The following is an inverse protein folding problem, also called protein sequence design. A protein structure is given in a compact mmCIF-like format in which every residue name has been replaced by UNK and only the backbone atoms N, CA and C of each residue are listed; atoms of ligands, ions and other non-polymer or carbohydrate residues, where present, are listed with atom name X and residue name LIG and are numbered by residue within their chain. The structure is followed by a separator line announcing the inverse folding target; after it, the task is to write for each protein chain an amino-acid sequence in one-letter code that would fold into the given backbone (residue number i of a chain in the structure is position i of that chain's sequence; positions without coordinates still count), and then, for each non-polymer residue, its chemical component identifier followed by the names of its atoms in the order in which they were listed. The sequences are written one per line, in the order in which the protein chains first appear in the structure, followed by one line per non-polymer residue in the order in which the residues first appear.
data_IF_201351193697
#
_entry.id   IF_201351193697
#
_cell.length_a   1.000
_cell.length_b   1.000
_cell.length_c   1.000
_cell.angle_alpha   90.00
_cell.angle_beta   90.00
_cell.angle_gamma   90.00
#
_symmetry.space_group_name_H-M   'P 1'
#
loop_
_entity.id
_entity.type
_entity.pdbx_description
1 polymer ?
#
# COMPACT_ATOMS: atom_id res chain seq x y z
N UNK A 1 30.01 38.29 26.87
CA UNK A 1 28.28 38.19 26.96
C UNK A 1 27.96 37.58 25.19
N UNK A 2 28.37 36.15 25.71
CA UNK A 2 28.15 35.43 24.87
C UNK A 2 26.66 34.87 24.73
N UNK A 3 26.31 35.05 22.97
CA UNK A 3 24.54 34.89 22.80
C UNK A 3 24.93 33.34 22.20
N UNK A 4 24.20 32.63 22.76
CA UNK A 4 23.95 31.52 22.37
C UNK A 4 23.01 31.65 21.07
N UNK A 5 22.98 31.14 20.09
CA UNK A 5 22.13 30.99 19.01
C UNK A 5 21.01 30.05 19.30
N UNK A 6 19.89 29.84 19.98
CA UNK A 6 19.23 29.01 20.13
C UNK A 6 18.92 27.99 18.51
N UNK A 7 19.76 27.06 18.64
CA UNK A 7 19.48 26.08 17.57
C UNK A 7 17.88 25.64 17.16
N UNK A 8 17.10 26.37 16.14
CA UNK A 8 15.56 25.46 15.93
C UNK A 8 16.05 23.91 15.90
N UNK A 9 15.70 23.32 16.58
CA UNK A 9 15.80 21.22 15.77
C UNK A 9 14.77 21.40 14.77
N UNK A 10 15.41 21.15 13.65
CA UNK A 10 14.43 21.24 12.23
C UNK A 10 14.42 19.56 12.50
N UNK A 11 12.75 19.60 12.97
CA UNK A 11 11.85 17.93 12.93
C UNK A 11 12.41 17.48 11.28
N UNK A 12 12.76 16.59 11.19
CA UNK A 12 12.62 15.61 9.62
C UNK A 12 11.19 15.16 9.60
N UNK A 13 10.49 15.45 8.25
CA UNK A 13 9.34 15.15 8.07
C UNK A 13 9.49 13.75 7.93
N UNK A 14 8.18 12.54 8.06
CA UNK A 14 8.15 11.36 8.18
C UNK A 14 7.77 10.38 6.82
N UNK A 15 8.44 9.21 6.88
CA UNK A 15 7.83 8.47 5.58
C UNK A 15 7.26 7.82 5.77
N UNK A 16 5.80 7.58 5.12
CA UNK A 16 4.93 6.03 5.28
C UNK A 16 4.84 5.63 3.79
N UNK A 17 5.54 4.63 4.09
CA UNK A 17 5.10 3.18 2.91
C UNK A 17 3.95 2.21 2.46
N UNK A 18 3.61 1.96 1.64
CA UNK A 18 2.07 1.26 1.59
C UNK A 18 2.50 0.92 -0.20
N UNK A 19 1.17 -0.02 -0.27
CA UNK A 19 1.46 -0.23 -1.74
C UNK A 19 -0.57 0.12 -2.02
N UNK A 20 -0.51 0.30 -3.21
CA UNK A 20 -1.61 0.89 -4.48
C UNK A 20 -2.35 -0.17 -4.93
N UNK A 21 -1.23 -0.68 -5.31
CA UNK A 21 -1.26 -1.52 -6.81
C UNK A 21 -0.78 -3.19 -5.94
N UNK A 22 -1.08 -4.09 -6.58
CA UNK A 22 -1.51 -5.62 -5.98
C UNK A 22 -1.66 -6.40 -6.91
N UNK A 23 -0.95 -7.58 -6.97
CA UNK A 23 -0.85 -9.12 -7.50
C UNK A 23 -2.02 -9.51 -6.63
N UNK A 24 -3.46 -9.77 -6.97
CA UNK A 24 -4.21 -10.78 -6.02
C UNK A 24 -4.60 -11.55 -6.78
N UNK A 25 -5.43 -12.58 -6.03
CA UNK A 25 -6.36 -13.82 -6.10
C UNK A 25 -8.02 -13.44 -7.35
N UNK A 26 -7.81 -12.00 -7.93
CA UNK A 26 -8.55 -11.31 -8.78
C UNK A 26 -8.24 -10.90 -9.75
N UNK A 27 -6.93 -10.77 -9.52
CA UNK A 27 -6.41 -10.11 -11.11
C UNK A 27 -5.33 -8.91 -10.99
N UNK A 28 -4.89 -8.15 -11.33
CA UNK A 28 -4.33 -6.83 -11.01
C UNK A 28 -5.10 -6.24 -11.15
N UNK A 29 -4.89 -5.10 -9.39
CA UNK A 29 -5.66 -4.64 -8.34
C UNK A 29 -5.07 -3.21 -8.01
N UNK A 30 -5.69 -2.03 -8.27
CA UNK A 30 -5.14 -0.38 -8.22
C UNK A 30 -6.15 0.23 -7.13
N UNK A 31 -5.50 0.69 -6.13
CA UNK A 31 -6.43 1.62 -5.24
C UNK A 31 -5.65 3.46 -5.18
N UNK A 32 -5.27 3.45 -5.70
CA UNK A 32 -3.89 5.02 -6.51
C UNK A 32 -5.08 5.96 -6.07
N UNK A 33 -6.28 5.80 -6.72
CA UNK A 33 -7.13 7.21 -6.70
C UNK A 33 -7.85 7.43 -5.19
N UNK A 34 -7.85 6.61 -4.14
CA UNK A 34 -8.16 7.49 -3.31
C UNK A 34 -6.91 7.89 -2.85
N UNK A 35 -5.47 7.56 -2.76
CA UNK A 35 -4.25 8.41 -2.50
C UNK A 35 -3.74 9.78 -3.28
N UNK A 36 -4.46 9.66 -4.40
CA UNK A 36 -4.81 11.12 -5.45
C UNK A 36 -5.89 12.40 -4.52
N UNK A 37 -6.90 11.79 -3.77
CA UNK A 37 -8.09 12.76 -3.67
C UNK A 37 -7.15 13.79 -2.86
N UNK A 38 -7.21 15.02 -3.10
CA UNK A 38 -7.17 16.55 -2.77
C UNK A 38 -5.36 17.03 -3.31
N UNK A 39 -4.99 16.13 -4.35
CA UNK A 39 -3.72 16.47 -5.34
C UNK A 39 -4.11 17.76 -6.34
N UNK A 40 -3.16 18.67 -6.06
CA UNK A 40 -3.40 19.84 -7.07
C UNK A 40 -2.53 19.54 -8.24
N UNK A 41 -1.49 18.93 -8.39
CA UNK A 41 -0.50 18.56 -9.46
C UNK A 41 0.42 17.72 -9.19
N UNK A 42 0.05 16.71 -9.81
CA UNK A 42 1.21 15.45 -10.24
C UNK A 42 2.00 15.62 -11.59
N UNK A 43 3.23 15.25 -11.20
CA UNK A 43 4.45 15.10 -11.80
C UNK A 43 3.93 13.60 -12.63
N UNK A 44 4.15 13.17 -13.92
CA UNK A 44 4.08 11.97 -14.47
C UNK A 44 4.96 11.68 -14.98
N UNK A 45 5.97 10.45 -14.63
CA UNK A 45 6.97 10.15 -15.27
C UNK A 45 6.27 9.01 -16.65
N UNK A 46 7.01 9.39 -17.58
CA UNK A 46 6.61 8.82 -19.10
C UNK A 46 7.51 7.36 -18.61
N UNK A 47 7.25 6.19 -19.64
CA UNK A 47 7.55 4.92 -19.93
C UNK A 47 9.23 5.17 -19.60
N UNK A 48 10.18 4.43 -18.73
CA UNK A 48 11.86 4.79 -18.39
C UNK A 48 11.91 3.25 -17.65
N UNK A 49 12.86 3.38 -17.32
CA UNK A 49 13.71 2.01 -16.74
C UNK A 49 13.35 1.93 -15.77
N UNK A 50 12.48 1.15 -14.80
CA UNK A 50 11.93 1.09 -13.48
C UNK A 50 13.10 1.44 -12.06
N UNK A 51 14.27 1.40 -12.41
CA UNK A 51 15.25 2.06 -11.52
C UNK A 51 15.31 3.32 -11.45
N UNK A 52 15.39 4.10 -12.92
CA UNK A 52 15.74 5.21 -12.66
C UNK A 52 14.28 6.18 -12.50
N UNK A 53 13.22 5.66 -12.62
CA UNK A 53 11.97 6.26 -12.17
C UNK A 53 12.37 6.66 -10.53
N UNK A 54 12.12 5.21 -9.82
CA UNK A 54 12.41 4.79 -8.62
C UNK A 54 13.79 5.53 -7.91
N UNK A 55 14.80 6.28 -8.75
CA UNK A 55 16.14 6.61 -8.11
C UNK A 55 15.36 8.62 -8.04
N UNK A 56 14.45 8.86 -8.85
CA UNK A 56 14.24 9.91 -8.91
C UNK A 56 13.15 10.22 -8.15
N UNK A 57 12.17 9.48 -7.47
CA UNK A 57 11.18 9.18 -6.53
C UNK A 57 11.73 9.97 -4.89
N UNK A 58 13.07 8.61 -4.85
CA UNK A 58 13.48 8.50 -3.46
C UNK A 58 14.54 9.61 -3.09
N UNK A 59 15.31 10.87 -4.18
CA UNK A 59 15.38 11.91 -4.38
C UNK A 59 14.41 12.80 -3.93
N UNK A 60 13.68 12.94 -4.62
CA UNK A 60 11.98 13.85 -4.18
C UNK A 60 11.59 13.59 -2.70
N UNK A 61 11.20 12.43 -2.16
CA UNK A 61 11.37 12.00 -1.22
C UNK A 61 11.98 12.45 -0.35
N UNK A 62 13.30 12.41 -0.30
CA UNK A 62 14.51 12.81 0.52
C UNK A 62 14.57 14.40 0.85
N UNK A 63 14.35 15.20 -0.45
CA UNK A 63 14.30 16.71 -0.23
C UNK A 63 13.12 16.92 0.50
N UNK A 64 12.06 16.25 -0.04
CA UNK A 64 10.71 16.54 1.07
C UNK A 64 11.16 16.78 2.43
N UNK A 65 11.43 14.99 3.22
CA UNK A 65 11.50 15.04 4.37
C UNK A 65 12.28 15.39 4.90
N UNK A 66 13.55 16.23 4.31
CA UNK A 66 14.71 17.42 4.68
C UNK A 66 13.99 19.20 5.18
N UNK A 67 12.82 19.07 4.10
CA UNK A 67 12.21 20.24 4.33
C UNK A 67 11.42 19.74 5.27
N UNK A 68 10.97 19.14 6.30
CA UNK A 68 9.81 18.89 7.25
C UNK A 68 8.42 18.72 6.66
N UNK A 69 8.61 17.58 5.74
CA UNK A 69 7.11 17.55 4.86
C UNK A 69 7.49 15.69 4.80
N UNK A 70 6.18 15.40 5.71
CA UNK A 70 5.28 14.13 5.58
C UNK A 70 5.58 13.60 3.97
N UNK A 71 6.06 12.19 3.79
CA UNK A 71 5.85 11.66 2.44
C UNK A 71 5.01 10.61 2.50
N UNK A 72 4.37 9.92 1.27
CA UNK A 72 4.06 8.59 1.28
C UNK A 72 4.91 8.25 0.21
N UNK A 73 5.31 6.77 0.61
CA UNK A 73 6.14 5.88 -0.41
C UNK A 73 5.69 5.38 -1.07
N UNK A 74 5.19 5.22 -2.48
CA UNK A 74 3.97 4.05 -2.92
C UNK A 74 5.39 3.04 -3.44
N UNK A 75 5.05 1.68 -2.38
CA UNK A 75 6.05 1.08 -3.22
C UNK A 75 5.70 -0.08 -4.19
N UNK A 76 6.09 -0.89 -5.32
CA UNK A 76 5.65 -1.50 -6.30
C UNK A 76 5.55 -2.66 -5.90
N UNK A 77 4.27 -3.29 -6.19
CA UNK A 77 4.28 -4.59 -5.82
C UNK A 77 5.17 -6.17 -6.81
N UNK A 78 5.31 -5.69 -8.10
CA UNK A 78 7.04 -6.13 -9.20
C UNK A 78 8.22 -6.17 -8.76
N UNK A 79 8.47 -5.10 -7.83
CA UNK A 79 9.57 -4.97 -7.15
C UNK A 79 9.16 -4.35 -5.75
N UNK A 80 9.27 -4.21 -4.22
CA UNK A 80 8.70 -3.63 -3.54
C UNK A 80 10.07 -2.74 -3.08
N UNK A 81 11.22 -3.09 -3.49
CA UNK A 81 12.74 -2.15 -3.61
C UNK A 81 12.05 -0.45 -4.28
N UNK A 82 11.59 -0.87 -5.33
CA UNK A 82 10.61 0.20 -6.05
C UNK A 82 10.21 0.79 -5.73
N UNK A 83 9.58 2.27 -6.25
CA UNK A 83 8.40 3.41 -6.40
C UNK A 83 7.71 2.98 -7.53
N UNK A 84 6.50 3.02 -7.15
CA UNK A 84 5.26 3.71 -7.95
C UNK A 84 5.36 4.78 -8.04
N UNK A 85 5.69 5.53 -6.85
CA UNK A 85 5.40 6.99 -6.64
C UNK A 85 5.22 8.05 -5.30
N UNK A 86 5.88 8.89 -5.31
CA UNK A 86 5.88 9.36 -3.91
C UNK A 86 4.93 10.96 -3.79
N UNK A 87 3.97 10.70 -2.91
CA UNK A 87 3.13 11.89 -2.48
C UNK A 87 3.59 12.37 -1.29
N UNK A 88 3.54 14.13 -1.73
CA UNK A 88 3.63 14.78 -0.06
C UNK A 88 2.21 15.33 0.20
N UNK A 89 1.71 15.19 0.79
CA UNK A 89 0.57 15.45 1.45
C UNK A 89 0.11 16.85 1.82
N UNK A 90 1.03 17.23 2.23
CA UNK A 90 1.19 18.80 2.47
C UNK A 90 1.11 20.01 1.68
N UNK A 91 1.26 19.55 0.71
CA UNK A 91 2.05 20.45 -0.38
C UNK A 91 0.95 20.02 -1.57
N UNK A 92 -0.05 19.03 -1.42
CA UNK A 92 -1.02 18.78 -2.11
C UNK A 92 -0.33 18.23 -3.77
N UNK A 93 0.82 17.74 -3.51
CA UNK A 93 1.58 17.17 -4.78
C UNK A 93 2.33 16.14 -4.48
N UNK A 94 2.61 15.20 -5.99
CA UNK A 94 3.14 13.93 -6.12
C UNK A 94 3.81 13.85 -7.84
N UNK A 95 4.55 12.58 -7.51
CA UNK A 95 5.64 12.07 -8.24
C UNK A 95 5.08 10.65 -8.44
N UNK A 96 4.70 10.30 -9.88
CA UNK A 96 4.35 8.91 -9.94
C UNK A 96 4.68 8.07 -11.40
N UNK A 97 4.85 7.01 -11.44
CA UNK A 97 5.14 6.48 -12.79
C UNK A 97 3.76 6.52 -13.70
N UNK A 98 4.02 6.68 -15.06
CA UNK A 98 2.12 6.53 -16.00
C UNK A 98 1.85 5.65 -15.93
N UNK A 99 2.37 4.11 -15.79
CA UNK A 99 2.66 2.83 -15.45
C UNK A 99 1.26 2.33 -13.77
N UNK A 100 1.26 2.85 -13.01
CA UNK A 100 0.79 3.32 -12.20
C UNK A 100 -0.36 3.77 -12.00
N UNK A 101 -0.65 4.63 -13.24
CA UNK A 101 -2.12 5.19 -13.14
C UNK A 101 -3.08 4.48 -13.69
N UNK A 102 -4.52 3.89 -13.17
CA UNK A 102 -5.67 3.11 -13.44
C UNK A 102 -6.00 3.82 -14.40
N UNK A 103 -6.57 2.91 -15.63
CA UNK A 103 -7.28 3.25 -16.97
C UNK A 103 -8.21 3.99 -17.43
N UNK A 104 -8.81 4.25 -15.90
CA UNK A 104 -9.95 4.95 -16.16
C UNK A 104 -9.54 6.53 -15.42
N UNK A 105 -8.64 6.50 -15.16
CA UNK A 105 -7.98 7.66 -14.83
C UNK A 105 -6.82 8.48 -16.02
N UNK A 106 -6.75 8.34 -16.85
CA UNK A 106 -6.87 8.25 -18.06
C UNK A 106 -7.11 8.71 -19.34
N UNK A 107 -7.76 10.02 -19.51
CA UNK A 107 -6.88 11.50 -18.60
C UNK A 107 -7.29 11.30 -16.87
N UNK A 108 -6.39 12.41 -16.28
CA UNK A 108 -6.60 12.36 -14.80
C UNK A 108 -7.74 13.45 -14.95
N UNK A 109 -8.45 13.40 -13.43
CA UNK A 109 -9.32 14.69 -13.27
C UNK A 109 -9.37 15.97 -13.85
N UNK A 110 -9.99 16.91 -13.64
CA UNK A 110 -9.81 18.21 -14.63
C UNK A 110 -9.25 18.72 -13.36
N UNK A 111 -9.33 18.84 -12.16
CA UNK A 111 -8.70 19.16 -10.62
C UNK A 111 -7.43 19.10 -10.39
N UNK A 112 -6.98 18.08 -11.27
CA UNK A 112 -5.62 17.93 -11.21
C UNK A 112 -4.26 18.23 -11.92
N UNK A 113 -4.10 19.22 -11.96
CA UNK A 113 -2.82 19.73 -12.86
C UNK A 113 -2.02 18.53 -13.20
N UNK A 114 -1.86 17.97 -14.53
CA UNK A 114 -0.57 17.08 -14.59
C UNK A 114 0.51 17.53 -15.44
N UNK A 115 1.68 16.99 -15.10
CA UNK A 115 2.94 17.30 -16.04
C UNK A 115 3.55 16.02 -16.15
N UNK A 116 4.04 15.65 -17.39
CA UNK A 116 4.17 14.75 -18.13
C UNK A 116 5.69 14.94 -17.68
N UNK A 117 6.61 13.90 -17.47
CA UNK A 117 7.85 13.66 -17.55
C UNK A 117 9.04 13.04 -18.34
N UNK A 118 9.70 13.38 -18.88
CA UNK A 118 10.43 12.35 -19.78
C UNK A 118 11.67 12.60 -19.19
N UNK A 119 11.98 11.14 -18.64
CA UNK A 119 13.46 10.54 -18.13
C UNK A 119 14.08 9.91 -19.18
N UNK A 120 13.78 9.48 -20.26
CA UNK A 120 14.31 8.98 -21.55
C UNK A 120 14.91 9.81 -22.08
N UNK A 121 14.84 11.06 -22.03
CA UNK A 121 15.25 12.05 -22.76
C UNK A 121 17.12 12.26 -21.80
N UNK A 122 16.97 12.20 -20.50
CA UNK A 122 18.01 12.19 -19.93
C UNK A 122 18.95 10.85 -19.85
N UNK A 123 18.52 9.92 -21.10
CA UNK A 123 19.64 9.06 -21.54
C UNK A 123 20.34 9.31 -22.25
N UNK A 124 21.84 9.58 -22.24
CA UNK A 124 22.71 9.42 -23.18
C UNK A 124 23.08 8.42 -23.90
N UNK A 125 22.11 8.25 -24.92
CA UNK A 125 22.32 7.34 -26.24
C UNK A 125 23.37 6.15 -26.22
N UNK A 126 22.62 5.06 -26.05
CA UNK A 126 22.95 3.75 -26.52
C UNK A 126 21.79 3.06 -27.38
N UNK A 127 22.26 2.80 -28.68
CA UNK A 127 21.46 1.89 -29.38
C UNK A 127 21.74 0.61 -29.16
N UNK A 128 22.37 -0.05 -27.87
CA UNK A 128 22.44 -1.91 -28.20
C UNK A 128 20.91 -2.05 -27.35
N UNK A 129 20.07 -2.11 -27.57
CA UNK A 129 19.15 -3.13 -27.16
C UNK A 129 19.20 -4.35 -27.74
N UNK A 130 18.58 -5.74 -26.77
CA UNK A 130 18.15 -6.97 -27.15
C UNK A 130 17.63 -6.98 -28.81
N UNK A 131 18.30 -7.84 -29.70
CA UNK A 131 17.63 -7.79 -31.26
C UNK A 131 16.00 -7.80 -30.67
N UNK A 132 15.62 -7.31 -31.79
CA UNK A 132 14.00 -7.23 -31.98
C UNK A 132 13.22 -8.77 -32.19
N UNK A 133 13.95 -9.77 -32.21
CA UNK A 133 13.28 -10.98 -32.02
C UNK A 133 13.56 -11.32 -30.79
N UNK A 134 14.59 -11.55 -29.92
CA UNK A 134 14.79 -11.83 -28.64
C UNK A 134 13.85 -11.10 -27.71
N UNK A 135 13.65 -9.82 -27.78
CA UNK A 135 12.70 -8.98 -27.45
C UNK A 135 11.35 -9.20 -26.88
N UNK A 136 10.60 -9.60 -28.10
CA UNK A 136 9.73 -9.94 -28.68
C UNK A 136 9.21 -11.01 -28.09
N UNK A 137 10.07 -12.17 -28.35
CA UNK A 137 10.24 -13.26 -27.23
C UNK A 137 10.48 -13.25 -25.50
N UNK A 138 10.96 -11.98 -24.98
CA UNK A 138 11.39 -11.99 -23.77
C UNK A 138 9.61 -11.53 -23.16
N UNK A 139 8.99 -10.68 -23.86
CA UNK A 139 8.23 -10.13 -23.37
C UNK A 139 6.76 -11.07 -23.64
N UNK A 140 7.02 -12.20 -24.36
CA UNK A 140 5.77 -12.82 -24.48
C UNK A 140 6.07 -14.16 -23.67
N UNK A 141 7.42 -14.28 -22.90
CA UNK A 141 7.29 -14.94 -21.60
C UNK A 141 7.29 -14.16 -20.30
N UNK A 142 7.52 -13.04 -20.29
CA UNK A 142 6.98 -12.56 -19.11
C UNK A 142 5.61 -12.32 -19.00
N UNK A 143 4.54 -11.80 -19.98
CA UNK A 143 3.20 -12.44 -20.04
C UNK A 143 2.54 -13.28 -19.62
N UNK A 144 3.27 -14.41 -20.15
CA UNK A 144 3.03 -15.84 -19.70
C UNK A 144 3.41 -16.16 -18.41
N UNK A 145 4.27 -15.68 -17.85
CA UNK A 145 4.63 -15.71 -16.65
C UNK A 145 3.55 -15.35 -15.32
N UNK A 146 3.57 -14.08 -15.89
CA UNK A 146 2.39 -13.16 -14.98
C UNK A 146 1.34 -13.66 -14.89
N UNK A 147 0.73 -14.06 -16.51
CA UNK A 147 -0.72 -14.77 -16.29
C UNK A 147 -0.65 -16.17 -15.45
N UNK A 148 0.49 -16.97 -15.43
CA UNK A 148 0.22 -18.57 -14.94
C UNK A 148 0.27 -17.70 -13.27
N UNK A 149 0.61 -16.70 -12.74
CA UNK A 149 0.81 -16.28 -11.38
C UNK A 149 -0.02 -15.99 -10.78
N UNK A 150 -1.61 -15.23 -11.85
CA UNK A 150 -2.80 -14.93 -11.78
C UNK A 150 -3.73 -16.19 -11.40
N UNK A 151 -3.06 -17.19 -12.57
CA UNK A 151 -3.81 -18.38 -12.90
C UNK A 151 -3.94 -19.31 -10.82
N UNK A 152 -2.59 -19.25 -10.84
CA UNK A 152 -2.41 -20.28 -9.64
C UNK A 152 -2.85 -18.81 -8.39
N UNK A 153 -2.90 -17.83 -8.17
CA UNK A 153 -3.85 -16.83 -7.38
C UNK A 153 -5.35 -17.31 -7.41
N UNK A 154 -5.98 -16.88 -8.52
CA UNK A 154 -7.28 -17.87 -8.50
C UNK A 154 -7.70 -19.36 -7.77
N UNK A 155 -6.70 -20.29 -8.39
CA UNK A 155 -6.64 -21.60 -7.48
C UNK A 155 -6.58 -21.48 -6.05
N UNK A 156 -5.61 -20.92 -5.63
CA UNK A 156 -5.38 -20.16 -4.56
C UNK A 156 -6.42 -20.05 -3.43
N UNK A 157 -7.59 -18.82 -4.00
CA UNK A 157 -8.56 -18.15 -3.43
C UNK A 157 -9.98 -19.57 -3.71
N UNK A 158 -9.98 -19.95 -4.90
CA UNK A 158 -11.12 -21.22 -5.05
C UNK A 158 -10.64 -22.64 -3.52
N UNK A 159 -9.72 -22.28 -3.18
CA UNK A 159 -9.15 -23.50 -2.09
C UNK A 159 -9.44 -22.56 -0.43
N UNK A 160 -8.66 -21.39 -0.43
CA UNK A 160 -8.94 -20.00 0.07
C UNK A 160 -11.35 -20.45 0.75
N UNK A 161 -11.57 -20.63 -0.05
CA UNK A 161 -13.08 -20.21 0.48
C UNK A 161 -13.64 -21.26 0.78
N UNK A 162 -13.26 -23.39 0.21
CA UNK A 162 -13.53 -23.99 0.95
C UNK A 162 -12.78 -23.99 2.60
N UNK A 163 -11.49 -23.30 2.60
CA UNK A 163 -10.87 -23.19 4.10
C UNK A 163 -11.78 -22.28 4.83
N UNK A 164 -12.12 -21.17 4.68
CA UNK A 164 -13.57 -20.22 4.71
C UNK A 164 -14.52 -21.25 5.52
N UNK A 165 -15.08 -21.82 4.31
CA UNK A 165 -16.43 -22.54 4.49
C UNK A 165 -16.59 -23.50 6.17
N UNK A 166 -15.56 -24.26 6.30
CA UNK A 166 -15.38 -24.46 7.35
C UNK A 166 -15.79 -24.27 8.54
N UNK A 167 -14.43 -22.74 9.20
CA UNK A 167 -14.85 -22.08 10.14
C UNK A 167 -16.15 -21.25 10.21
N UNK A 168 -16.92 -20.51 8.85
CA UNK A 168 -18.33 -20.21 9.01
C UNK A 168 -19.01 -21.05 9.69
N UNK A 169 -19.20 -22.09 9.04
CA UNK A 169 -20.11 -23.14 9.50
C UNK A 169 -20.02 -23.49 10.78
N UNK A 170 -19.12 -23.51 11.64
CA UNK A 170 -18.33 -23.34 12.97
C UNK A 170 -19.07 -22.16 13.95
N UNK A 171 -18.78 -20.91 13.19
CA UNK A 171 -19.11 -19.89 13.95
C UNK A 171 -20.30 -19.32 14.43
N UNK A 172 -20.04 -18.42 15.58
CA UNK A 172 -21.28 -18.11 16.56
C UNK A 172 -21.52 -16.52 15.66
N UNK A 173 -22.49 -16.36 15.09
CA UNK A 173 -22.66 -15.05 14.30
C UNK A 173 -23.13 -13.96 15.36
N UNK A 174 -23.39 -14.83 16.24
CA UNK A 174 -24.17 -13.67 17.55
C UNK A 174 -23.02 -13.70 18.45
N UNK A 175 -22.17 -14.11 19.06
CA UNK A 175 -21.15 -13.85 19.28
C UNK A 175 -19.91 -12.95 18.61
N UNK A 176 -19.97 -13.48 17.47
CA UNK A 176 -19.01 -11.85 16.51
C UNK A 176 -19.82 -10.84 16.43
N UNK A 177 -21.00 -10.43 16.60
CA UNK A 177 -22.18 -9.33 16.44
C UNK A 177 -21.43 -9.11 17.89
N UNK A 178 -21.34 -9.41 19.01
CA UNK A 178 -21.24 -8.90 20.39
C UNK A 178 -19.44 -8.14 20.00
N UNK A 179 -18.78 -8.97 19.84
CA UNK A 179 -17.13 -8.50 19.65
C UNK A 179 -17.08 -7.40 18.99
N UNK A 180 -17.53 -7.40 17.69
CA UNK A 180 -18.13 -6.30 16.91
C UNK A 180 -18.73 -4.77 17.31
N UNK A 181 -19.56 -4.99 18.20
CA UNK A 181 -20.22 -3.93 19.00
C UNK A 181 -19.34 -3.28 20.26
N UNK A 182 -19.13 -4.50 20.20
CA UNK A 182 -17.58 -4.14 22.38
C UNK A 182 -16.58 -3.21 21.61
N UNK A 183 -16.20 -3.44 20.58
CA UNK A 183 -14.72 -2.85 20.12
C UNK A 183 -15.58 -1.46 19.27
N UNK A 184 -16.58 -1.38 18.62
CA UNK A 184 -16.78 -0.02 18.12
C UNK A 184 -17.32 0.75 19.52
N UNK A 185 -18.08 -0.08 20.53
CA UNK A 185 -17.82 1.41 21.43
C UNK A 185 -16.74 1.76 22.85
N UNK A 186 -15.84 0.69 22.17
CA UNK A 186 -14.86 0.94 22.77
C UNK A 186 -13.55 1.68 22.09
N UNK A 187 -13.67 1.91 20.90
CA UNK A 187 -12.84 2.81 20.31
C UNK A 187 -13.28 4.03 19.45
N UNK A 188 -14.63 4.19 19.97
CA UNK A 188 -15.00 5.84 19.61
C UNK A 188 -16.15 6.13 20.64
N UNK A 189 -16.50 5.36 21.56
CA UNK A 189 -17.48 5.86 22.45
C UNK A 189 -18.41 6.53 22.24
N UNK A 190 -19.38 7.93 22.86
CA UNK A 190 -19.99 8.61 22.12
C UNK A 190 -19.56 9.95 21.47
N UNK A 191 -18.22 9.27 20.47
CA UNK A 191 -17.79 10.51 20.60
C UNK A 191 -18.06 10.95 18.87
N UNK A 192 -18.51 11.63 18.12
CA UNK A 192 -18.20 12.42 17.00
C UNK A 192 -17.55 13.40 16.27
N UNK A 193 -17.11 13.57 15.41
CA UNK A 193 -16.43 14.72 15.08
C UNK A 193 -17.54 15.50 13.94
N UNK A 194 -17.71 16.62 14.03
CA UNK A 194 -18.75 17.88 13.31
C UNK A 194 -17.91 17.62 11.74
N UNK A 195 -17.24 17.39 11.23
CA UNK A 195 -17.01 16.71 10.08
C UNK A 195 -17.44 15.58 9.23
N UNK A 196 -17.01 15.64 7.51
CA UNK A 196 -17.60 14.35 7.09
C UNK A 196 -15.72 13.56 6.77
N UNK A 197 -16.06 12.12 7.32
CA UNK A 197 -14.97 11.26 7.55
C UNK A 197 -14.43 10.43 6.19
N UNK A 198 -12.99 11.22 5.84
CA UNK A 198 -12.47 10.57 4.55
C UNK A 198 -11.96 9.24 4.63
N UNK A 199 -12.36 8.59 3.81
CA UNK A 199 -11.92 7.09 3.17
C UNK A 199 -10.66 6.85 2.40
N UNK A 200 -9.58 6.67 2.78
CA UNK A 200 -8.28 6.42 2.08
C UNK A 200 -7.85 4.27 2.15
N UNK A 201 -8.16 3.91 0.97
CA UNK A 201 -7.89 2.97 0.55
C UNK A 201 -6.38 2.71 0.20
N UNK A 202 -5.68 1.37 0.40
CA UNK A 202 -4.48 1.17 0.59
C UNK A 202 -4.53 -0.75 0.65
N UNK A 203 -3.60 -1.12 0.51
CA UNK A 203 -3.05 -2.60 0.88
C UNK A 203 -2.07 -2.79 1.68
N UNK A 204 -2.46 -3.58 3.26
CA UNK A 204 -1.68 -3.98 4.09
C UNK A 204 -0.51 -4.21 3.33
N UNK A 205 -0.68 -5.02 2.76
CA UNK A 205 1.17 -5.75 2.08
C UNK A 205 0.72 -5.98 0.74
N UNK A 206 1.53 -6.97 0.07
CA UNK A 206 1.35 -7.31 -1.39
C UNK A 206 2.35 -8.80 -1.70
N UNK A 207 1.95 -9.30 -2.74
CA UNK A 207 2.54 -11.20 -2.98
C UNK A 207 3.41 -10.36 -4.07
N UNK A 208 4.83 -10.37 -3.79
CA UNK A 208 5.65 -9.83 -4.41
C UNK A 208 6.83 -11.10 -4.99
N UNK A 209 7.51 -10.97 -5.74
CA UNK A 209 8.75 -11.63 -6.27
C UNK A 209 9.25 -12.59 -4.81
N UNK A 210 9.71 -11.96 -3.93
CA UNK A 210 10.12 -12.11 -2.39
C UNK A 210 9.21 -12.87 -1.76
N UNK A 211 8.38 -13.15 -2.09
CA UNK A 211 7.19 -13.59 -0.80
C UNK A 211 6.28 -12.55 -0.61
N UNK A 212 5.53 -12.45 0.69
CA UNK A 212 4.38 -11.73 1.02
C UNK A 212 5.70 -10.51 1.84
N UNK A 213 5.03 -9.04 1.48
CA UNK A 213 5.91 -7.95 2.00
C UNK A 213 4.92 -6.85 3.07
N UNK A 214 4.86 -6.56 3.67
CA UNK A 214 4.01 -5.48 4.40
C UNK A 214 4.82 -4.65 4.83
N UNK A 215 4.61 -3.23 5.55
CA UNK A 215 4.62 -2.21 6.18
C UNK A 215 3.86 -2.00 7.49
N UNK A 216 3.19 -2.62 8.36
CA UNK A 216 2.68 -2.71 9.48
C UNK A 216 3.42 -2.27 10.31
N UNK A 217 4.60 -2.66 11.07
CA UNK A 217 5.36 -1.69 11.83
C UNK A 217 5.68 -0.07 11.39
N UNK A 218 5.59 0.15 10.50
CA UNK A 218 6.06 2.09 10.07
C UNK A 218 4.40 2.42 10.03
N UNK A 219 3.55 1.45 9.34
CA UNK A 219 2.30 2.22 9.26
C UNK A 219 1.52 2.64 11.03
N UNK A 220 1.74 1.82 11.75
CA UNK A 220 1.03 1.53 12.86
C UNK A 220 2.28 2.33 14.02
N UNK A 221 3.60 3.08 13.46
CA UNK A 221 4.00 3.55 14.63
C UNK A 221 3.50 4.88 15.37
N UNK A 222 3.55 4.40 16.72
CA UNK A 222 3.16 5.76 17.64
C UNK A 222 1.71 5.41 18.00
N UNK A 223 1.08 4.04 17.57
CA UNK A 223 -0.34 4.05 17.68
C UNK A 223 -0.42 2.87 18.83
N UNK A 224 -1.67 3.04 19.34
CA UNK A 224 -2.11 1.95 20.38
C UNK A 224 -2.77 1.03 19.41
N UNK A 225 -2.06 -1.29 19.44
CA UNK A 225 -2.68 -1.72 18.43
C UNK A 225 -3.50 -2.84 18.64
N UNK A 226 -4.11 -3.25 18.31
CA UNK A 226 -5.12 -4.10 18.24
C UNK A 226 -4.83 -5.82 17.52
N UNK A 227 -4.39 -6.41 17.50
CA UNK A 227 -3.72 -7.65 16.89
C UNK A 227 -4.95 -8.43 16.72
N UNK A 228 -5.86 -8.87 15.56
CA UNK A 228 -6.81 -9.98 15.61
C UNK A 228 -6.08 -11.03 15.15
N UNK A 229 -6.52 -12.14 15.87
CA UNK A 229 -6.07 -13.61 15.47
C UNK A 229 -7.42 -14.14 15.04
N UNK A 230 -7.18 -15.31 14.50
CA UNK A 230 -8.28 -16.35 14.32
C UNK A 230 -7.76 -17.17 12.71
N UNK A 231 -8.92 -18.09 12.52
CA UNK A 231 -8.37 -18.80 11.49
C UNK A 231 -9.19 -17.86 10.20
N UNK A 232 -8.84 -18.04 8.72
CA UNK A 232 -9.64 -18.26 7.63
C UNK A 232 -11.21 -18.15 7.98
N UNK A 233 -12.08 -17.47 7.17
CA UNK A 233 -14.05 -17.31 7.93
C UNK A 233 -13.98 -17.23 9.33
N UNK A 234 -13.40 -16.69 10.10
CA UNK A 234 -13.87 -16.27 11.76
C UNK A 234 -14.45 -14.96 11.41
N UNK A 235 -14.08 -14.36 10.87
CA UNK A 235 -15.53 -13.10 10.88
C UNK A 235 -14.04 -11.74 10.74
N UNK A 236 -12.59 -11.61 10.95
CA UNK A 236 -11.65 -10.75 10.90
C UNK A 236 -11.99 -9.56 10.27
N UNK A 237 -12.20 -9.60 8.83
CA UNK A 237 -12.22 -8.85 7.37
C UNK A 237 -13.80 -8.50 8.23
N UNK A 238 -14.49 -9.14 8.55
CA UNK A 238 -16.26 -8.51 8.41
C UNK A 238 -15.99 -7.49 9.97
N UNK A 239 -15.49 -7.57 11.01
CA UNK A 239 -15.10 -6.55 12.25
C UNK A 239 -14.13 -5.28 11.97
N UNK A 240 -13.52 -5.88 10.56
CA UNK A 240 -12.55 -4.59 10.56
C UNK A 240 -13.53 -3.54 9.57
N UNK A 241 -14.37 -3.93 8.43
CA UNK A 241 -15.55 -3.61 7.39
C UNK A 241 -16.18 -2.69 8.58
N UNK A 242 -16.76 -3.09 9.94
CA UNK A 242 -17.52 -2.64 10.79
C UNK A 242 -16.91 -1.51 11.47
N UNK A 243 -15.74 -1.65 11.91
CA UNK A 243 -15.22 -0.66 12.17
C UNK A 243 -14.66 0.65 11.57
N UNK A 244 -14.04 -0.08 10.04
CA UNK A 244 -14.54 1.44 9.04
C UNK A 244 -15.06 2.54 9.27
N UNK A 245 -16.58 1.52 8.62
CA UNK A 245 -18.04 1.86 8.58
C UNK A 245 -18.37 2.65 9.24
N UNK A 246 -17.97 2.58 11.10
CA UNK A 246 -18.62 3.20 11.70
C UNK A 246 -17.66 4.50 12.25
N UNK A 247 -16.35 4.26 11.72
CA UNK A 247 -15.85 5.92 11.96
C UNK A 247 -16.17 6.80 10.95
N UNK A 248 -15.81 6.40 9.71
CA UNK A 248 -16.67 7.06 8.59
C UNK A 248 -17.70 7.78 9.11
N UNK A 249 -18.69 7.38 9.69
CA UNK A 249 -20.55 7.43 9.77
C UNK A 249 -19.94 8.79 11.20
N UNK A 250 -18.55 8.54 12.11
CA UNK A 250 -18.78 9.31 13.36
C UNK A 250 -18.19 10.67 12.87
N UNK A 251 -17.21 10.71 11.50
CA UNK A 251 -16.62 11.86 10.87
C UNK A 251 -15.47 11.44 10.56
N UNK A 252 -14.72 10.33 11.85
CA UNK A 252 -12.98 10.34 11.31
C UNK A 252 -12.68 9.88 10.24
N UNK A 253 -11.59 10.50 10.02
CA UNK A 253 -10.56 10.02 8.74
C UNK A 253 -10.21 8.67 8.96
N UNK A 254 -10.75 7.71 8.05
CA UNK A 254 -10.00 6.41 8.18
C UNK A 254 -9.18 5.62 7.23
N UNK A 255 -7.97 4.91 7.29
CA UNK A 255 -7.03 4.66 6.02
C UNK A 255 -8.04 2.57 6.62
N UNK A 256 -8.07 2.21 5.08
CA UNK A 256 -8.70 1.12 5.02
C UNK A 256 -7.61 0.60 4.36
N UNK A 257 -6.93 -0.74 4.58
CA UNK A 257 -5.91 -1.48 4.49
C UNK A 257 -6.58 -2.88 3.64
N UNK A 258 -6.66 -2.97 2.59
CA UNK A 258 -7.01 -4.05 1.83
C UNK A 258 -6.41 -5.17 2.02
N UNK A 259 -7.06 -6.78 1.75
CA UNK A 259 -5.99 -7.76 2.18
C UNK A 259 -5.02 -7.86 0.45
N UNK A 260 -3.83 -8.33 0.58
CA UNK A 260 -2.95 -8.29 -0.71
C UNK A 260 -3.03 -9.64 -1.45
N UNK A 261 -4.09 -10.57 -0.99
CA UNK A 261 -4.50 -11.68 -1.78
C UNK A 261 -6.06 -11.63 -2.15
N UNK A 262 -6.78 -11.12 -1.39
CA UNK A 262 -8.62 -10.59 -1.71
C UNK A 262 -8.89 -9.22 -1.60
N UNK A 263 -8.89 -8.73 -2.35
CA UNK A 263 -8.67 -7.20 -2.57
C UNK A 263 -10.32 -6.80 -1.65
N UNK A 264 -11.14 -7.48 -1.75
CA UNK A 264 -12.56 -7.33 -0.33
C UNK A 264 -12.86 -7.56 0.23
N UNK A 265 -11.12 -8.15 0.49
CA UNK A 265 -11.21 -8.85 2.40
C UNK A 265 -10.43 -7.18 2.84
N UNK A 266 -10.36 -6.70 4.37
CA UNK A 266 -10.05 -5.73 4.87
C UNK A 266 -9.03 -6.46 6.05
N UNK A 267 -7.66 -6.26 5.86
CA UNK A 267 -7.00 -6.77 6.90
C UNK A 267 -6.38 -5.68 7.69
N UNK A 268 -6.54 -4.53 7.81
CA UNK A 268 -6.52 -3.03 8.74
C UNK A 268 -7.02 -1.74 8.28
N UNK A 269 -7.65 -1.24 9.44
CA UNK A 269 -8.09 -0.48 10.01
C UNK A 269 -7.51 0.30 10.77
N UNK A 270 -7.14 1.84 10.35
CA UNK A 270 -6.23 3.04 11.01
C UNK A 270 -6.79 3.72 11.31
N UNK A 271 -7.03 4.71 12.62
CA UNK A 271 -7.88 5.74 12.63
C UNK A 271 -7.00 6.85 13.62
N UNK A 272 -6.08 7.69 12.70
CA UNK A 272 -5.01 8.31 13.55
C UNK A 272 -5.55 9.14 14.76
N UNK A 273 -7.03 10.15 14.27
CA UNK A 273 -7.30 11.11 14.98
C UNK A 273 -7.61 10.05 16.80
N UNK A 274 -7.92 9.00 16.77
CA UNK A 274 -8.03 8.19 17.99
C UNK A 274 -6.31 7.45 18.33
N UNK A 275 -5.43 7.52 17.77
CA UNK A 275 -4.03 6.75 17.71
C UNK A 275 -4.36 5.25 17.69
N UNK A 276 -4.87 5.09 17.01
CA UNK A 276 -5.24 3.63 17.15
C UNK A 276 -5.23 3.13 15.68
N UNK A 277 -4.95 1.72 15.65
CA UNK A 277 -4.89 0.68 14.59
C UNK A 277 -5.10 -0.32 15.11
N UNK A 278 -5.85 -1.26 14.08
CA UNK A 278 -6.77 -2.50 14.11
C UNK A 278 -6.35 -3.37 12.82
N UNK A 279 -6.15 -4.66 13.33
CA UNK A 279 -4.99 -5.21 11.95
C UNK A 279 -5.23 -6.74 12.01
N UNK A 280 -5.27 -7.87 10.86
CA UNK A 280 -5.22 -8.81 10.71
C UNK A 280 -4.04 -9.52 11.23
N UNK A 281 -3.36 -10.43 12.36
CA UNK A 281 -2.33 -10.49 12.48
C UNK A 281 -2.41 -12.00 12.71
N UNK A 282 -2.19 -12.42 11.24
CA UNK A 282 -2.33 -14.21 10.93
C UNK A 282 -1.06 -13.94 9.59
N UNK A 283 -0.73 -15.40 9.35
CA UNK A 283 -0.08 -15.31 8.22
C UNK A 283 -0.85 -14.94 7.15
N UNK A 284 0.10 -14.59 6.36
CA UNK A 284 1.49 -14.30 6.25
C UNK A 284 2.19 -13.00 7.04
N UNK A 285 1.44 -12.55 7.60
CA UNK A 285 1.31 -10.63 8.46
C UNK A 285 1.20 -10.92 9.88
N UNK A 286 2.36 -12.38 10.29
CA UNK A 286 2.06 -12.23 11.71
C UNK A 286 2.43 -12.20 12.48
N UNK A 287 1.90 -10.78 13.68
CA UNK A 287 2.77 -10.25 14.50
C UNK A 287 2.29 -10.56 15.85
N UNK A 288 2.96 -10.31 16.81
CA UNK A 288 2.92 -11.09 18.23
C UNK A 288 3.13 -9.41 19.11
N UNK A 289 1.95 -8.91 20.09
CA UNK A 289 2.59 -7.95 21.23
C UNK A 289 3.74 -7.79 21.11
N UNK A 290 4.18 -6.84 21.38
CA UNK A 290 6.07 -6.21 21.33
C UNK A 290 5.77 -4.62 22.53
N UNK A 291 4.86 -4.44 22.56
CA UNK A 291 4.14 -2.94 23.47
C UNK A 291 3.74 -3.18 24.65
N UNK A 292 3.56 -2.56 25.36
CA UNK A 292 2.23 -2.65 26.74
C UNK A 292 1.14 -2.21 26.19
N UNK A 293 0.66 -1.34 24.88
CA UNK A 293 -0.14 -1.20 25.00
C UNK A 293 -0.91 -2.07 23.69
N UNK A 294 -0.61 -3.06 23.51
CA UNK A 294 -0.95 -4.02 22.26
C UNK A 294 -1.39 -5.15 23.23
N UNK A 295 -3.28 -4.72 22.28
CA UNK A 295 -4.05 -5.97 22.44
C UNK A 295 -4.23 -6.88 21.80
N UNK A 296 -4.62 -8.45 21.94
CA UNK A 296 -5.20 -9.33 21.10
C UNK A 296 -6.67 -9.58 21.21
N UNK A 297 -7.37 -9.38 20.16
CA UNK A 297 -8.54 -9.75 19.42
C UNK A 297 -8.81 -11.44 19.04
N UNK A 298 -8.78 -12.60 19.81
CA UNK A 298 -8.83 -13.73 19.06
C UNK A 298 -10.46 -13.98 18.93
N UNK A 299 -10.45 -13.68 17.69
CA UNK A 299 -11.69 -14.29 16.84
C UNK A 299 -12.14 -15.93 16.87
N UNK A 300 -10.78 -16.79 16.90
CA UNK A 300 -11.28 -18.06 17.17
C UNK A 300 -11.59 -18.05 18.46
N UNK A 301 -11.27 -18.35 19.34
CA UNK A 301 -11.56 -18.04 20.73
C UNK A 301 -13.00 -18.03 20.99
N UNK A 302 -13.47 -16.55 20.48
CA UNK A 302 -14.52 -15.84 21.06
C UNK A 302 -15.44 -16.11 20.63
N UNK A 303 -15.25 -16.88 18.91
CA UNK A 303 -16.99 -16.81 18.07
C UNK A 303 -17.10 -17.94 17.15
N UNK A 304 -15.76 -19.21 17.46
CA UNK A 304 -15.66 -20.42 16.47
C UNK A 304 -16.01 -21.25 17.48
N UNK A 305 -16.73 -22.16 17.30
CA UNK A 305 -16.92 -23.26 18.14
C UNK A 305 -15.54 -23.96 19.16
N UNK A 306 -15.30 -24.61 19.90
CA UNK A 306 -14.11 -24.92 20.54
C UNK A 306 -13.84 -26.41 19.62
N UNK A 307 -12.71 -26.80 19.31
CA UNK A 307 -12.43 -28.16 19.06
C UNK A 307 -12.72 -28.33 17.26
N UNK A 308 -12.93 -27.23 16.71
CA UNK A 308 -13.28 -27.20 15.26
C UNK A 308 -11.96 -27.70 14.36
N UNK A 309 -10.96 -27.35 14.83
CA UNK A 309 -9.15 -27.63 14.26
C UNK A 309 -9.20 -28.99 14.19
N UNK A 310 -9.58 -29.87 15.66
CA UNK A 310 -9.07 -30.74 15.65
C UNK A 310 -10.33 -32.00 14.89
N UNK A 311 -11.86 -31.44 14.88
CA UNK A 311 -12.81 -32.28 14.24
C UNK A 311 -12.78 -31.91 12.46
N UNK A 312 -12.12 -31.01 12.14
CA UNK A 312 -12.05 -31.29 10.82
C UNK A 312 -10.41 -31.14 10.75
N UNK A 313 -9.67 -32.03 11.39
CA UNK A 313 -8.00 -32.32 11.03
C UNK A 313 -7.77 -32.29 9.29
N UNK A 314 -8.51 -33.91 9.41
CA UNK A 314 -8.27 -34.60 8.28
C UNK A 314 -8.72 -33.75 6.71
N UNK A 315 -9.76 -32.87 6.84
CA UNK A 315 -10.03 -32.27 5.87
C UNK A 315 -9.51 -30.85 5.83
N UNK A 316 -8.54 -30.45 6.64
CA UNK A 316 -7.84 -28.97 6.83
C UNK A 316 -7.00 -29.66 6.25
N UNK A 317 -6.22 -30.37 6.74
CA UNK A 317 -4.55 -30.60 6.49
C UNK A 317 -4.81 -30.51 4.72
N UNK A 318 -5.10 -31.38 3.77
CA UNK A 318 -5.16 -31.13 2.43
C UNK A 318 -5.44 -29.92 2.44
N UNK A 319 -6.76 -28.77 2.46
CA UNK A 319 -6.58 -27.53 1.84
C UNK A 319 -5.80 -26.24 2.35
N UNK A 320 -4.58 -26.80 3.77
CA UNK A 320 -3.87 -25.92 4.01
C UNK A 320 -2.28 -26.08 3.22
N UNK A 321 -2.20 -27.25 2.65
CA UNK A 321 -1.40 -27.84 2.09
C UNK A 321 -1.64 -27.31 0.31
N UNK A 322 -2.63 -27.64 -0.08
CA UNK A 322 -3.03 -26.73 -1.60
C UNK A 322 -2.57 -25.43 -1.51
N UNK A 323 -3.30 -24.99 -0.81
CA UNK A 323 -3.44 -23.82 -0.79
C UNK A 323 -2.04 -22.69 -0.81
N UNK A 324 -1.19 -23.69 0.62
CA UNK A 324 0.48 -23.34 0.27
C UNK A 324 0.97 -23.18 -0.99
N UNK A 325 1.10 -24.47 -1.98
CA UNK A 325 1.46 -24.98 -2.54
C UNK A 325 0.99 -24.30 -3.68
N UNK A 326 -0.11 -23.38 -4.07
CA UNK A 326 -0.63 -22.53 -5.25
C UNK A 326 -0.09 -21.49 -5.15
N UNK A 327 0.07 -20.50 -3.47
CA UNK A 327 0.69 -19.08 -3.74
C UNK A 327 2.51 -19.61 -3.55
N UNK A 328 3.19 -20.51 -3.50
CA UNK A 328 4.19 -21.01 -3.43
C UNK A 328 4.69 -20.69 -5.46
N UNK A 329 3.94 -21.34 -6.03
CA UNK A 329 3.96 -21.71 -7.25
C UNK A 329 3.49 -19.87 -7.98
N UNK A 330 2.54 -19.44 -7.63
CA UNK A 330 2.28 -17.96 -8.22
C UNK A 330 3.27 -16.75 -7.88
N UNK A 331 4.23 -16.94 -6.42
CA UNK A 331 5.67 -16.43 -6.07
C UNK A 331 6.47 -16.84 -6.98
N UNK A 332 6.66 -18.57 -7.42
CA UNK A 332 7.59 -17.77 -8.62
C UNK A 332 7.39 -18.09 -10.22
N UNK A 333 6.34 -17.97 -10.51
CA UNK A 333 5.79 -16.94 -11.39
C UNK A 333 6.02 -15.38 -11.31
N UNK A 334 5.66 -14.85 -10.44
CA UNK A 334 6.28 -13.45 -10.02
C UNK A 334 7.57 -13.07 -10.18
N UNK A 335 8.59 -14.20 -9.07
CA UNK A 335 9.89 -14.45 -9.61
C UNK A 335 10.58 -14.38 -11.26
N UNK A 336 10.04 -15.11 -11.78
CA UNK A 336 10.24 -15.61 -13.31
C UNK A 336 10.21 -13.92 -13.60
N UNK A 337 8.85 -13.79 -14.02
CA UNK A 337 8.21 -12.19 -14.45
C UNK A 337 9.11 -11.14 -14.51
N UNK A 338 9.47 -11.11 -12.68
CA UNK A 338 10.71 -9.88 -12.67
C UNK A 338 12.14 -9.62 -13.15
N UNK A 339 12.36 -11.18 -13.03
CA UNK A 339 13.54 -11.59 -14.09
C UNK A 339 13.67 -11.78 -15.41
N UNK A 340 12.50 -11.71 -15.99
CA UNK A 340 12.43 -11.67 -17.27
C UNK A 340 12.36 -9.74 -18.01
N UNK A 341 11.38 -9.25 -17.18
CA UNK A 341 11.50 -7.71 -16.32
C UNK A 341 12.89 -6.66 -16.90
N UNK A 342 13.42 -7.70 -15.78
CA UNK A 342 15.01 -6.75 -15.36
C UNK A 342 15.49 -7.03 -16.77
N UNK A 343 16.05 -8.21 -17.55
CA UNK A 343 16.58 -8.63 -18.90
C UNK A 343 16.22 -7.43 -19.78
N UNK A 344 14.58 -7.29 -20.38
CA UNK A 344 14.11 -5.86 -20.87
C UNK A 344 14.84 -5.07 -20.63
N UNK A 345 14.48 -4.87 -19.46
CA UNK A 345 14.80 -3.10 -18.94
C UNK A 345 16.77 -3.02 -19.24
N UNK A 346 17.49 -3.56 -19.03
CA UNK A 346 18.77 -3.74 -18.57
C UNK A 346 19.32 -2.75 -19.85
N UNK A 347 19.11 -3.27 -21.15
CA UNK A 347 19.60 -2.28 -21.75
C UNK A 347 19.61 -0.58 -21.69
N UNK A 348 18.19 -0.80 -21.82
CA UNK A 348 17.92 1.02 -21.39
C UNK A 348 18.23 1.70 -20.41
N UNK A 349 18.00 0.79 -18.95
CA UNK A 349 18.79 1.28 -17.59
C UNK A 349 20.13 1.72 -17.83
N UNK A 350 21.14 0.86 -18.23
CA UNK A 350 22.53 0.97 -18.63
C UNK A 350 22.51 2.57 -19.22
N UNK A 351 22.23 2.64 -20.22
CA UNK A 351 22.21 4.04 -21.19
C UNK A 351 21.43 5.39 -19.89
N UNK A 352 21.61 4.73 -18.91
CA UNK A 352 20.43 6.21 -18.17
C UNK A 352 21.85 6.80 -17.12
N UNK A 353 21.77 8.48 -17.66
CA UNK A 353 22.93 8.99 -16.41
C UNK A 353 22.25 9.33 -15.60
N UNK A 354 23.01 8.41 -14.50
CA UNK A 354 21.97 8.90 -12.92
C UNK A 354 22.32 10.03 -12.48
N UNK A 355 23.08 10.42 -12.84
CA UNK A 355 23.69 12.10 -12.23
C UNK A 355 22.63 13.18 -12.78
N UNK A 356 22.63 13.18 -14.11
CA UNK A 356 21.44 14.05 -14.60
C UNK A 356 20.16 13.84 -14.40
N UNK A 357 19.27 12.60 -13.86
CA UNK A 357 18.05 12.02 -13.14
C UNK A 357 18.48 12.75 -11.53
N UNK A 358 19.55 12.94 -11.03
CA UNK A 358 19.36 13.54 -9.48
C UNK A 358 19.46 14.62 -9.70
N UNK A 359 20.14 15.36 -10.85
CA UNK A 359 19.95 17.00 -10.29
C UNK A 359 18.42 17.16 -11.35
N UNK A 360 18.46 16.60 -12.43
CA UNK A 360 16.48 17.01 -12.49
C UNK A 360 15.31 16.79 -11.63
N UNK A 361 16.19 15.15 -10.61
CA UNK A 361 14.57 14.77 -9.30
C UNK A 361 14.50 15.82 -8.30
N UNK A 362 16.14 16.74 -8.07
CA UNK A 362 15.93 18.12 -7.06
C UNK A 362 15.02 19.23 -7.47
N UNK A 363 15.54 19.16 -8.61
CA UNK A 363 14.37 20.51 -9.47
C UNK A 363 12.92 20.64 -9.22
N UNK A 364 12.82 18.88 -9.60
CA UNK A 364 11.23 18.64 -9.54
C UNK A 364 10.82 18.77 -7.69
N UNK A 365 11.56 17.98 -7.30
CA UNK A 365 11.53 18.40 -5.23
C UNK A 365 10.86 19.56 -5.42
N UNK A 366 12.38 20.74 -5.79
CA UNK A 366 11.86 22.45 -5.23
C UNK A 366 10.66 22.71 -5.76
N UNK A 367 10.19 22.49 -7.31
CA UNK A 367 9.05 22.83 -8.09
C UNK A 367 7.74 21.98 -6.90
N UNK A 368 7.70 20.88 -6.78
CA UNK A 368 6.69 20.15 -5.65
C UNK A 368 6.59 20.94 -4.35
N UNK A 369 7.77 20.98 -3.52
CA UNK A 369 7.53 21.74 -2.25
C UNK A 369 6.88 23.19 -2.12
N UNK A 370 7.19 23.61 -3.85
CA UNK A 370 6.84 24.98 -4.00
C UNK A 370 5.69 25.25 -3.72
N UNK A 371 4.85 24.29 -4.41
CA UNK A 371 3.25 24.58 -4.99
C UNK A 371 2.31 25.01 -3.54
N UNK A 372 2.43 24.64 -2.29
CA UNK A 372 1.89 24.12 -1.41
C UNK A 372 2.04 25.65 -0.35
N UNK A 373 3.20 26.62 -0.94
CA UNK A 373 3.71 27.25 0.22
C UNK A 373 2.81 28.81 -0.18
N UNK A 374 1.98 28.86 -1.81
CA UNK A 374 1.31 29.74 -2.38
C UNK A 374 -0.07 29.99 -1.46
N UNK A 375 -0.48 29.21 -0.67
CA UNK A 375 -1.75 28.98 -0.50
C UNK A 375 -2.18 30.07 1.26
N UNK A 376 -0.58 30.17 1.56
CA UNK A 376 -0.85 30.76 2.94
C UNK A 376 -0.59 31.89 3.15
N UNK A 377 -0.34 32.67 2.03
CA UNK A 377 -0.06 34.29 1.58
C UNK A 377 -1.19 34.61 0.98
N UNK A 378 -2.89 35.13 1.89
CA UNK A 378 -3.44 36.10 1.41
C UNK A 378 -4.00 35.68 2.92
N UNK A 379 -4.15 36.45 4.12
CA UNK A 379 -5.10 37.09 4.38
C UNK A 379 -4.59 38.62 4.59
N UNK A 380 -5.13 39.41 3.52
CA UNK A 380 -4.84 41.11 4.04
C UNK A 380 -4.83 41.46 5.25
N UNK A 381 -3.97 41.93 6.25
CA UNK A 381 -4.05 42.85 7.01
C UNK A 381 -4.85 43.72 6.65
N UNK A 382 -5.57 44.43 7.17
CA UNK A 382 -6.18 46.16 7.05
C UNK A 382 -7.50 45.94 6.96
N UNK A 383 -8.45 46.42 8.23
CA UNK A 383 -9.10 47.86 8.21
C UNK A 383 -9.61 47.91 9.17
N UNK A 384 -9.21 48.91 10.40
CA UNK A 384 -10.46 49.92 11.47
C UNK A 384 -11.09 48.93 11.95
#
# INVERSE_FOLDING_TARGET
VTFARKGVLIMRGTATPFFVRGHTARGPWNLLESSLMGIDLLYVAQPAPAAAQSAAMRIIAEEALSASCDVWLLHRPEDHELLDGVIIPSRKTGFIHEGALPLHMRPLPADIRCKAIHLSQLASGSKNGLASGDLSVAEDSFQESEGNAYNCFARALDIHDDWEAIYISAMSFEAANRVANAYVSRLFGETSLPKEGRRDDRFLGAATPAGAVDFVPELTRGLKRYLIKGRAGSGKSTLLKRLAAEGLRRGYDVEVYHCGFDPNSIDMVIVRELGTAVFDSTAPHEYFPDRETDEIIDMYDLCIAPGTDELHADQLAPIQSGYASAMKEAIGHLAEAKRLRNAIEQPAAEAVNMQEIADAARDWAAELLRNGANGLRTAPDGMA
#
